data_IF_197280156108
#
_entry.id   IF_197280156108
#
_cell.length_a   1.000
_cell.length_b   1.000
_cell.length_c   1.000
_cell.angle_alpha   90.00
_cell.angle_beta   90.00
_cell.angle_gamma   90.00
#
_symmetry.space_group_name_H-M   'P 1'
#
loop_
_entity.id
_entity.type
_entity.pdbx_description
1 polymer ?
#
# COMPACT_ATOMS: atom_id res chain seq x y z
N UNK A 1 33.71 -45.42 34.83
CA UNK A 1 34.62 -45.33 35.67
C UNK A 1 35.61 -44.12 35.38
N UNK A 2 35.08 -42.90 35.76
CA UNK A 2 35.83 -42.07 36.66
C UNK A 2 34.89 -41.17 37.47
N UNK A 3 34.36 -40.68 38.59
CA UNK A 3 34.21 -40.02 39.62
C UNK A 3 35.73 -38.79 39.50
N UNK A 4 34.83 -37.48 39.61
CA UNK A 4 35.67 -36.44 40.36
C UNK A 4 34.61 -35.52 40.92
N UNK A 5 34.62 -35.00 42.25
CA UNK A 5 34.45 -34.51 43.05
C UNK A 5 34.00 -32.84 43.21
N UNK A 6 32.80 -32.59 43.45
CA UNK A 6 32.81 -31.15 44.16
C UNK A 6 33.45 -30.50 44.72
N UNK A 7 33.86 -29.41 44.55
CA UNK A 7 34.11 -28.11 45.67
C UNK A 7 33.66 -26.51 45.63
N UNK A 8 32.90 -26.67 46.51
CA UNK A 8 31.90 -25.23 47.05
C UNK A 8 33.58 -23.98 47.38
N UNK A 9 32.69 -23.43 47.10
CA UNK A 9 33.56 -21.88 46.96
C UNK A 9 32.67 -20.50 47.63
N UNK A 10 31.78 -20.62 48.60
CA UNK A 10 31.05 -19.53 49.08
C UNK A 10 32.22 -18.06 49.47
N UNK A 11 31.93 -17.30 48.08
CA UNK A 11 32.03 -15.55 48.74
C UNK A 11 31.14 -14.49 48.07
N UNK A 12 30.39 -14.39 49.27
CA UNK A 12 29.61 -13.22 49.22
C UNK A 12 30.21 -11.76 49.20
N UNK A 13 29.44 -11.57 47.89
CA UNK A 13 29.95 -9.89 47.70
C UNK A 13 28.49 -8.92 48.20
N UNK A 14 28.55 -8.09 49.08
CA UNK A 14 27.30 -7.28 49.48
C UNK A 14 27.44 -6.42 48.58
N UNK A 15 26.37 -5.96 47.55
CA UNK A 15 26.71 -4.71 46.87
C UNK A 15 25.53 -3.42 47.32
N UNK A 16 25.78 -2.78 48.20
CA UNK A 16 24.90 -1.59 48.87
C UNK A 16 24.40 -0.80 47.70
N UNK A 17 23.14 -0.84 47.31
CA UNK A 17 22.14 -0.14 46.75
C UNK A 17 21.74 0.93 47.09
N UNK A 18 22.26 1.99 46.47
CA UNK A 18 22.41 3.59 47.09
C UNK A 18 20.22 4.33 46.43
N UNK A 19 20.22 4.83 47.57
CA UNK A 19 18.76 5.43 47.18
C UNK A 19 18.53 6.85 46.49
N UNK A 20 19.33 6.61 45.38
CA UNK A 20 19.35 7.97 44.61
C UNK A 20 18.43 8.09 43.29
N UNK A 21 17.69 6.79 42.77
CA UNK A 21 17.38 6.95 41.26
C UNK A 21 16.12 7.00 41.40
N UNK A 22 14.96 6.74 42.52
CA UNK A 22 13.32 6.78 43.01
C UNK A 22 12.74 8.59 43.02
N UNK A 23 13.87 9.04 43.97
CA UNK A 23 13.87 10.28 44.26
C UNK A 23 13.85 11.59 43.06
N UNK A 24 14.42 11.30 42.46
CA UNK A 24 14.42 12.07 40.99
C UNK A 24 13.42 12.19 40.25
N UNK A 25 12.75 10.96 40.14
CA UNK A 25 11.48 11.03 39.05
C UNK A 25 10.61 11.43 39.62
N UNK A 26 10.00 11.55 40.97
CA UNK A 26 9.19 12.12 41.93
C UNK A 26 8.95 13.37 41.78
N UNK A 27 10.52 13.86 41.90
CA UNK A 27 10.42 15.74 41.92
C UNK A 27 9.96 15.66 40.29
N UNK A 28 10.62 15.56 39.18
CA UNK A 28 10.30 15.45 37.94
C UNK A 28 8.97 15.31 37.65
N UNK A 29 7.90 14.38 38.09
CA UNK A 29 6.92 14.65 38.36
C UNK A 29 5.42 15.60 38.83
N UNK A 30 5.98 15.85 39.60
CA UNK A 30 5.10 17.32 40.43
C UNK A 30 5.70 18.75 39.66
N UNK A 31 6.84 18.63 39.26
CA UNK A 31 7.23 19.84 38.27
C UNK A 31 6.56 20.00 36.77
N UNK A 32 6.36 19.03 36.51
CA UNK A 32 5.17 18.46 35.22
C UNK A 32 3.79 18.91 35.21
N UNK A 33 3.45 18.41 36.37
CA UNK A 33 1.97 18.45 36.76
C UNK A 33 1.43 20.21 36.78
N UNK A 34 2.46 21.02 37.50
CA UNK A 34 2.30 22.11 38.09
C UNK A 34 2.31 23.31 36.52
N UNK A 35 2.83 22.20 35.82
CA UNK A 35 3.16 23.82 34.24
C UNK A 35 1.77 23.53 33.57
N UNK A 36 1.38 22.42 33.21
CA UNK A 36 0.47 21.80 32.77
C UNK A 36 -1.46 22.61 33.24
N UNK A 37 -1.39 23.32 34.21
CA UNK A 37 -2.34 23.78 35.42
C UNK A 37 -2.21 25.21 35.12
N UNK A 38 -1.45 25.60 34.60
CA UNK A 38 -1.15 27.19 34.61
C UNK A 38 -1.52 27.50 32.89
N UNK A 39 -2.04 26.52 32.04
CA UNK A 39 -2.51 27.06 30.92
C UNK A 39 -3.81 26.80 30.44
N UNK A 40 -4.56 26.59 31.16
CA UNK A 40 -5.95 26.41 31.24
C UNK A 40 -7.22 27.81 31.97
N UNK A 41 -6.33 28.96 32.18
CA UNK A 41 -7.36 29.68 32.42
C UNK A 41 -7.16 31.39 31.30
N UNK A 42 -7.33 31.31 30.03
CA UNK A 42 -7.47 32.12 29.09
C UNK A 42 -8.38 31.96 28.23
N UNK A 43 -9.43 31.95 29.25
CA UNK A 43 -10.74 32.16 28.25
C UNK A 43 -11.18 33.58 27.86
N UNK A 44 -10.93 33.89 26.72
CA UNK A 44 -11.61 34.85 26.01
C UNK A 44 -12.80 34.85 25.44
N UNK A 45 -13.45 35.48 25.95
CA UNK A 45 -15.37 35.65 25.18
C UNK A 45 -15.35 36.21 24.19
N UNK A 46 -15.15 35.29 22.78
CA UNK A 46 -15.43 35.81 21.49
C UNK A 46 -16.80 35.93 21.27
N UNK A 47 -17.54 37.60 21.33
CA UNK A 47 -19.15 37.44 21.22
C UNK A 47 -19.20 37.33 19.52
N UNK A 48 -19.84 36.59 19.04
CA UNK A 48 -20.78 36.09 17.83
C UNK A 48 -21.41 37.08 17.69
N UNK A 49 -20.99 38.13 16.83
CA UNK A 49 -22.21 39.21 16.05
C UNK A 49 -22.88 38.59 15.31
N UNK A 50 -23.91 38.38 15.18
CA UNK A 50 -24.92 37.77 14.29
C UNK A 50 -25.50 38.82 13.44
N UNK A 51 -25.05 38.83 12.56
CA UNK A 51 -25.23 39.86 10.87
C UNK A 51 -26.34 38.81 10.26
N UNK A 52 -27.82 39.62 10.73
CA UNK A 52 -29.11 39.63 9.53
C UNK A 52 -28.76 39.67 8.07
N UNK A 53 -29.22 38.46 7.23
CA UNK A 53 -28.92 38.53 5.94
C UNK A 53 -30.05 39.50 5.26
N UNK A 54 -29.72 40.65 4.55
CA UNK A 54 -30.46 41.81 4.33
C UNK A 54 -31.05 41.00 3.15
N UNK A 55 -32.55 41.17 2.54
CA UNK A 55 -32.85 40.76 1.34
C UNK A 55 -32.22 41.16 0.13
N UNK A 56 -31.85 40.66 -0.61
CA UNK A 56 -31.10 40.95 -2.23
C UNK A 56 -32.89 41.40 -3.08
N UNK A 57 -33.15 42.20 -3.77
CA UNK A 57 -33.77 42.77 -4.83
C UNK A 57 -33.60 42.20 -6.00
N UNK A 58 -34.36 41.29 -6.66
CA UNK A 58 -34.28 40.36 -7.79
C UNK A 58 -34.49 41.37 -8.80
N UNK A 59 -33.59 42.14 -9.51
CA UNK A 59 -34.11 42.50 -10.66
C UNK A 59 -34.11 41.53 -11.62
N UNK A 60 -34.69 41.37 -12.51
CA UNK A 60 -35.05 40.60 -13.63
C UNK A 60 -34.86 40.92 -14.68
N UNK A 61 -33.37 41.05 -15.52
CA UNK A 61 -33.29 40.94 -16.77
C UNK A 61 -33.97 39.65 -17.90
N UNK A 62 -35.12 39.81 -18.87
CA UNK A 62 -35.31 39.39 -19.55
C UNK A 62 -34.75 39.10 -20.98
N UNK A 63 -34.54 37.04 -20.53
CA UNK A 63 -33.46 36.99 -21.73
C UNK A 63 -34.11 36.26 -23.03
N UNK A 64 -33.73 36.30 -23.74
CA UNK A 64 -35.15 36.17 -24.68
C UNK A 64 -34.26 34.84 -25.35
N UNK A 65 -35.15 33.68 -24.51
CA UNK A 65 -34.80 32.14 -25.10
C UNK A 65 -34.93 31.74 -26.51
N UNK A 66 -33.43 32.11 -27.31
CA UNK A 66 -33.25 30.98 -28.56
C UNK A 66 -33.52 29.41 -28.19
N UNK A 67 -34.38 28.50 -28.50
CA UNK A 67 -34.04 27.39 -28.19
C UNK A 67 -33.08 26.83 -29.24
N UNK A 68 -31.90 26.54 -28.31
CA UNK A 68 -31.38 25.34 -29.16
C UNK A 68 -31.14 24.33 -28.27
N UNK A 69 -31.39 23.32 -29.78
CA UNK A 69 -31.89 21.42 -29.66
C UNK A 69 -30.69 21.19 -28.84
N UNK A 70 -30.75 21.32 -27.82
CA UNK A 70 -29.70 20.46 -26.93
C UNK A 70 -30.00 18.64 -27.56
N UNK A 71 -28.33 18.42 -27.99
CA UNK A 71 -28.28 17.04 -28.49
C UNK A 71 -28.69 16.21 -27.32
N UNK A 72 -29.43 15.48 -28.07
CA UNK A 72 -29.49 14.22 -26.97
C UNK A 72 -28.25 13.56 -26.84
N UNK A 73 -27.61 13.43 -25.62
CA UNK A 73 -26.84 12.20 -25.93
C UNK A 73 -27.23 11.38 -25.21
N UNK A 74 -27.33 10.00 -25.98
CA UNK A 74 -27.59 8.78 -26.15
C UNK A 74 -26.48 8.27 -25.13
N UNK A 75 -27.15 7.71 -24.06
CA UNK A 75 -26.53 6.72 -23.22
C UNK A 75 -25.93 5.96 -23.55
N UNK A 76 -24.88 5.42 -23.76
CA UNK A 76 -23.64 4.70 -24.05
C UNK A 76 -23.73 3.41 -22.85
N UNK A 77 -24.62 2.68 -23.25
CA UNK A 77 -24.90 1.26 -22.28
C UNK A 77 -23.64 0.77 -21.77
N UNK A 78 -23.66 0.88 -20.94
CA UNK A 78 -22.43 0.29 -19.95
C UNK A 78 -21.96 -0.96 -20.30
N UNK A 79 -21.20 -1.29 -21.18
CA UNK A 79 -20.13 -2.51 -22.58
C UNK A 79 -19.93 -2.95 -20.68
N UNK A 80 -20.57 -3.99 -20.67
CA UNK A 80 -20.59 -5.37 -19.34
C UNK A 80 -18.56 -5.85 -19.80
N UNK A 81 -17.93 -5.71 -19.30
CA UNK A 81 -16.55 -6.46 -19.85
C UNK A 81 -16.88 -7.78 -19.31
N UNK A 82 -16.33 -8.76 -20.09
CA UNK A 82 -15.97 -10.23 -20.32
C UNK A 82 -15.02 -10.24 -19.00
N UNK A 83 -15.06 -11.41 -18.44
CA UNK A 83 -14.02 -11.68 -17.75
C UNK A 83 -12.48 -12.10 -18.33
N UNK A 84 -11.90 -12.37 -19.03
CA UNK A 84 -11.12 -12.14 -20.19
C UNK A 84 -10.39 -10.43 -19.94
N UNK A 85 -11.53 -9.61 -20.45
CA UNK A 85 -11.50 -8.31 -20.72
C UNK A 85 -11.11 -7.88 -19.31
N UNK A 86 -11.57 -8.08 -18.14
CA UNK A 86 -11.43 -7.76 -16.76
C UNK A 86 -10.07 -8.49 -15.59
N UNK A 87 -9.57 -9.46 -16.66
CA UNK A 87 -7.77 -9.83 -16.39
C UNK A 87 -7.13 -9.01 -17.17
N UNK A 88 -7.49 -8.88 -17.93
CA UNK A 88 -6.34 -8.13 -19.25
C UNK A 88 -6.63 -6.48 -18.56
N UNK A 89 -7.20 -5.89 -18.49
CA UNK A 89 -7.31 -4.36 -17.74
C UNK A 89 -6.41 -4.90 -16.25
N UNK A 90 -6.82 -6.05 -15.56
CA UNK A 90 -6.03 -6.31 -14.12
C UNK A 90 -4.35 -6.34 -14.42
N UNK A 91 -4.48 -6.75 -15.45
CA UNK A 91 -2.78 -7.51 -15.84
C UNK A 91 -2.13 -6.21 -16.27
N UNK A 92 -2.55 -5.56 -17.21
CA UNK A 92 -2.45 -4.17 -17.87
C UNK A 92 -1.98 -2.82 -16.59
N UNK A 93 -2.30 -2.90 -15.58
CA UNK A 93 -1.91 -2.25 -14.51
C UNK A 93 -0.84 -2.86 -13.35
N UNK A 94 -1.18 -4.18 -13.29
CA UNK A 94 -0.29 -4.49 -11.85
C UNK A 94 0.33 -5.59 -12.39
N UNK A 95 0.78 -5.98 -13.51
CA UNK A 95 2.20 -6.54 -14.02
C UNK A 95 3.56 -6.15 -13.48
N UNK A 96 3.53 -4.61 -13.99
CA UNK A 96 4.58 -3.84 -13.22
C UNK A 96 5.03 -3.69 -11.86
N UNK A 97 4.33 -3.50 -11.42
CA UNK A 97 4.15 -3.87 -9.48
C UNK A 97 4.43 -5.05 -9.16
N UNK A 98 4.32 -6.02 -9.99
CA UNK A 98 4.33 -7.43 -9.47
C UNK A 98 5.45 -7.62 -9.86
N UNK A 99 6.21 -6.94 -10.68
CA UNK A 99 7.42 -7.42 -11.55
C UNK A 99 8.50 -7.20 -10.04
N UNK A 100 7.85 -5.59 -10.46
CA UNK A 100 8.91 -4.63 -9.23
C UNK A 100 9.29 -6.08 -7.47
N UNK A 101 8.25 -6.27 -7.33
CA UNK A 101 7.73 -6.84 -5.92
C UNK A 101 8.34 -8.41 -5.96
N UNK A 102 8.63 -9.13 -7.24
CA UNK A 102 9.35 -10.29 -7.73
C UNK A 102 10.59 -9.83 -7.24
N UNK A 103 11.57 -8.56 -8.20
CA UNK A 103 12.87 -8.30 -8.38
C UNK A 103 12.93 -8.07 -6.73
N UNK A 104 12.42 -7.67 -5.92
CA UNK A 104 13.11 -7.18 -4.26
C UNK A 104 12.93 -8.30 -3.86
N UNK A 105 11.38 -9.02 -3.92
CA UNK A 105 10.87 -9.75 -2.51
C UNK A 105 11.14 -11.62 -3.03
N UNK A 106 11.49 -11.66 -4.50
CA UNK A 106 12.11 -12.85 -4.94
C UNK A 106 10.87 -13.64 -5.52
N UNK A 107 9.32 -13.16 -4.91
CA UNK A 107 8.39 -14.41 -5.24
C UNK A 107 8.05 -14.10 -6.62
N UNK A 108 7.25 -14.86 -7.11
CA UNK A 108 7.14 -15.44 -8.55
C UNK A 108 6.04 -14.17 -9.30
N UNK A 109 6.25 -13.11 -10.07
CA UNK A 109 5.49 -12.43 -10.27
C UNK A 109 3.55 -13.12 -10.99
N UNK A 110 4.14 -14.40 -11.81
CA UNK A 110 3.23 -15.18 -11.73
C UNK A 110 1.95 -15.90 -10.33
N UNK A 111 2.53 -15.95 -9.22
CA UNK A 111 2.31 -16.12 -7.98
C UNK A 111 0.87 -15.00 -7.52
N UNK A 112 2.19 -13.88 -7.52
CA UNK A 112 1.58 -12.33 -6.59
C UNK A 112 0.29 -12.29 -7.71
N UNK A 113 0.45 -12.17 -9.10
CA UNK A 113 -0.51 -11.96 -9.96
C UNK A 113 -1.52 -12.56 -9.48
N UNK A 114 -1.66 -14.18 -9.93
CA UNK A 114 -2.41 -14.88 -9.72
C UNK A 114 -3.59 -14.85 -8.37
N UNK A 115 -2.89 -14.65 -7.60
CA UNK A 115 -3.24 -14.45 -6.24
C UNK A 115 -4.07 -13.28 -5.85
N UNK A 116 -3.28 -12.21 -6.44
CA UNK A 116 -4.13 -10.90 -6.65
C UNK A 116 -5.57 -10.66 -7.27
N UNK A 117 -5.59 -11.38 -8.80
CA UNK A 117 -6.56 -11.84 -9.55
C UNK A 117 -7.92 -12.96 -8.43
N UNK A 118 -7.62 -13.73 -7.71
CA UNK A 118 -7.87 -14.70 -7.10
C UNK A 118 -8.86 -14.30 -5.64
N UNK A 119 -8.03 -13.52 -4.99
CA UNK A 119 -8.30 -13.08 -3.37
C UNK A 119 -8.79 -11.54 -3.83
N UNK A 120 -9.12 -10.79 -5.06
CA UNK A 120 -9.56 -9.11 -4.95
C UNK A 120 -10.57 -9.46 -6.13
N UNK A 121 -11.22 -10.59 -6.60
CA UNK A 121 -11.91 -10.91 -7.72
C UNK A 121 -11.49 -9.98 -8.69
N UNK A 122 -10.70 -10.27 -9.36
CA UNK A 122 -10.00 -9.49 -10.63
C UNK A 122 -9.71 -7.91 -10.52
N UNK A 123 -9.66 -7.39 -9.12
CA UNK A 123 -9.76 -5.92 -8.84
C UNK A 123 -11.21 -5.25 -8.51
N UNK A 124 -12.47 -6.37 -8.35
CA UNK A 124 -13.65 -6.25 -8.42
C UNK A 124 -14.28 -6.06 -7.05
N UNK A 125 -13.66 -6.83 -6.30
CA UNK A 125 -13.72 -6.81 -5.16
C UNK A 125 -14.20 -5.61 -3.75
N UNK A 126 -14.91 -5.72 -3.17
CA UNK A 126 -14.65 -4.52 -2.08
C UNK A 126 -13.43 -4.08 -1.19
N UNK A 127 -13.16 -4.59 -0.86
CA UNK A 127 -11.59 -4.37 -0.25
C UNK A 127 -10.56 -3.65 -1.37
N UNK A 128 -10.40 -4.53 -3.18
CA UNK A 128 -9.39 -4.08 -3.53
C UNK A 128 -10.18 -2.51 -4.30
N UNK A 129 -11.41 -2.68 -4.59
CA UNK A 129 -12.40 -1.32 -5.12
C UNK A 129 -11.86 -0.10 -4.00
N UNK A 130 -12.33 -0.20 -2.52
CA UNK A 130 -12.42 0.70 -1.82
C UNK A 130 -11.21 1.00 -0.78
N UNK A 131 -10.82 -0.46 -0.78
CA UNK A 131 -9.12 -0.04 0.14
C UNK A 131 -7.81 -0.40 -0.68
N UNK A 132 -8.19 -0.35 -2.07
CA UNK A 132 -6.81 -0.63 -2.75
C UNK A 132 -6.15 -2.08 -2.04
N UNK A 133 -6.81 -2.87 -1.09
CA UNK A 133 -6.30 -4.30 -0.69
C UNK A 133 -7.03 -5.48 -1.44
N UNK A 134 -5.75 -5.76 -2.35
CA UNK A 134 -6.14 -6.62 -3.47
C UNK A 134 -5.57 -8.04 -2.56
N UNK A 135 -5.18 -8.76 -1.51
CA UNK A 135 -4.96 -9.53 -0.66
C UNK A 135 -5.54 -9.62 0.42
N UNK A 136 -6.64 -9.28 0.63
CA UNK A 136 -7.12 -9.35 2.21
C UNK A 136 -6.51 -9.11 3.33
N UNK A 137 -5.46 -7.85 3.34
CA UNK A 137 -4.60 -8.36 4.15
C UNK A 137 -5.23 -7.01 5.21
N UNK A 138 -5.15 -7.82 6.54
CA UNK A 138 -5.64 -8.07 7.72
C UNK A 138 -4.83 -6.87 8.84
N UNK A 139 -5.48 -5.95 9.67
CA UNK A 139 -5.20 -4.88 10.35
C UNK A 139 -4.55 -5.89 11.87
N UNK A 140 -2.86 -5.86 11.54
CA UNK A 140 -2.26 -6.36 12.57
C UNK A 140 -1.80 -5.20 13.84
N UNK A 141 -1.60 -5.52 14.25
CA UNK A 141 -0.76 -5.00 15.92
C UNK A 141 0.05 -3.98 15.31
N UNK A 142 -0.15 -2.61 15.70
CA UNK A 142 0.97 -1.42 15.22
C UNK A 142 0.55 -0.87 13.90
N UNK A 143 -0.76 -1.33 12.73
CA UNK A 143 -1.15 -0.67 11.77
C UNK A 143 -1.60 0.75 12.44
N UNK A 144 -1.53 1.87 12.02
CA UNK A 144 -1.53 3.44 12.11
C UNK A 144 -2.08 3.72 10.82
N UNK A 145 -2.48 3.30 9.64
CA UNK A 145 -3.28 3.43 8.06
C UNK A 145 -4.93 3.51 8.07
N UNK A 146 -5.59 3.53 6.95
CA UNK A 146 -6.03 3.95 6.99
C UNK A 146 -7.39 2.03 7.06
N UNK A 147 -8.56 1.85 7.61
CA UNK A 147 -9.02 0.69 8.26
C UNK A 147 -10.64 0.72 7.43
N UNK A 148 -10.98 -0.69 7.27
CA UNK A 148 -12.35 -0.62 7.18
C UNK A 148 -12.69 -2.21 7.60
N UNK A 149 -13.94 -2.38 7.85
CA UNK A 149 -14.40 -3.56 8.42
C UNK A 149 -15.32 -4.16 7.31
N UNK A 150 -15.13 -5.74 7.12
CA UNK A 150 -15.73 -6.73 6.26
C UNK A 150 -16.14 -7.70 6.94
N UNK A 151 -17.10 -8.51 6.53
CA UNK A 151 -17.05 -9.79 7.31
C UNK A 151 -16.16 -10.80 6.35
N UNK A 152 -15.54 -11.33 7.06
CA UNK A 152 -14.79 -12.78 5.91
C UNK A 152 -14.70 -13.65 7.02
N UNK A 153 -13.84 -14.80 7.46
CA UNK A 153 -13.69 -15.47 8.56
C UNK A 153 -14.60 -15.81 9.28
N UNK A 154 -14.83 -14.57 10.29
CA UNK A 154 -15.64 -13.52 11.06
C UNK A 154 -16.11 -12.48 11.05
N UNK A 155 -17.50 -11.99 12.03
CA UNK A 155 -18.12 -10.64 11.43
C UNK A 155 -17.59 -9.17 12.22
N UNK A 156 -16.52 -8.14 11.23
CA UNK A 156 -16.73 -7.28 11.67
C UNK A 156 -15.15 -7.11 11.31
N UNK A 157 -14.15 -8.16 11.01
CA UNK A 157 -12.38 -8.27 10.70
C UNK A 157 -12.27 -6.92 10.10
N UNK A 158 -10.98 -6.54 10.94
CA UNK A 158 -10.21 -5.37 10.18
C UNK A 158 -9.08 -5.67 9.18
N UNK A 159 -9.70 -4.56 8.04
CA UNK A 159 -8.45 -5.16 6.84
C UNK A 159 -8.34 -3.75 6.79
N UNK A 160 -6.68 -3.40 5.87
CA UNK A 160 -6.32 -1.76 5.91
C UNK A 160 -6.62 -1.63 4.56
N UNK A 161 -6.45 -0.01 4.46
CA UNK A 161 -6.50 0.75 3.67
C UNK A 161 -5.86 0.92 3.18
N UNK A 162 -5.15 1.25 1.83
CA UNK A 162 -3.89 1.91 1.11
C UNK A 162 -4.66 3.12 0.61
N UNK A 163 -3.52 3.69 -0.05
CA UNK A 163 -3.63 5.03 -0.56
C UNK A 163 -3.51 4.70 -1.60
N UNK A 164 -2.64 3.38 -2.49
CA UNK A 164 -2.23 3.15 -3.61
C UNK A 164 -2.64 1.57 -3.46
N UNK A 165 -2.63 1.00 -4.36
CA UNK A 165 -2.53 -0.39 -4.18
C UNK A 165 -1.00 -0.90 -4.58
N UNK A 166 -0.02 -0.36 -5.00
CA UNK A 166 1.37 -0.92 -5.01
C UNK A 166 1.46 -1.27 -3.79
N UNK A 167 0.81 -0.67 -2.38
CA UNK A 167 1.19 -0.81 -0.98
C UNK A 167 0.67 -1.84 -0.77
N UNK A 168 -0.63 -2.78 -1.05
CA UNK A 168 -1.25 -3.98 -0.93
C UNK A 168 0.12 -4.87 -1.47
N UNK A 169 0.08 -4.94 -2.52
CA UNK A 169 1.37 -6.14 -3.44
C UNK A 169 3.03 -6.17 -2.18
N UNK A 170 3.14 -4.65 -2.17
CA UNK A 170 3.95 -4.57 -1.08
C UNK A 170 4.20 -5.50 0.44
N UNK A 171 3.00 -5.12 1.03
CA UNK A 171 2.59 -5.62 2.23
C UNK A 171 2.74 -7.23 2.18
N UNK A 172 2.26 -7.82 0.49
CA UNK A 172 2.09 -8.94 0.48
C UNK A 172 3.21 -9.68 0.25
N UNK A 173 4.61 -9.05 -0.06
CA UNK A 173 5.55 -9.37 -0.65
C UNK A 173 6.02 -9.64 0.64
N UNK A 174 6.11 -8.31 1.65
CA UNK A 174 6.83 -8.59 3.30
C UNK A 174 6.06 -9.42 3.90
N UNK A 175 4.81 -9.83 3.47
CA UNK A 175 4.01 -10.97 4.58
C UNK A 175 5.08 -12.28 4.29
N UNK A 176 4.92 -12.49 3.11
CA UNK A 176 5.37 -13.85 2.78
C UNK A 176 6.78 -14.23 2.80
N UNK A 177 7.51 -13.01 2.92
CA UNK A 177 9.13 -12.78 2.63
C UNK A 177 9.73 -12.96 4.23
N UNK A 178 9.09 -12.60 5.27
CA UNK A 178 9.22 -12.24 6.23
C UNK A 178 8.90 -12.73 7.58
N UNK A 179 7.94 -14.29 6.99
CA UNK A 179 7.38 -15.30 7.96
C UNK A 179 8.24 -16.60 7.78
N UNK A 180 8.62 -17.18 8.71
CA UNK A 180 9.62 -18.17 8.73
C UNK A 180 8.63 -19.49 8.16
N UNK A 181 7.41 -19.91 8.38
CA UNK A 181 6.30 -20.53 7.39
C UNK A 181 7.25 -20.57 6.23
N UNK A 182 6.98 -19.46 5.24
CA UNK A 182 7.39 -19.57 4.24
C UNK A 182 8.76 -19.62 3.62
N UNK A 183 9.38 -19.51 4.23
CA UNK A 183 10.97 -19.63 4.20
C UNK A 183 11.52 -20.50 2.91
N UNK A 184 11.02 -21.93 3.06
CA UNK A 184 11.19 -22.71 2.01
C UNK A 184 10.68 -22.68 0.54
N UNK A 185 9.89 -21.80 0.77
CA UNK A 185 9.05 -21.36 -0.83
C UNK A 185 9.98 -20.50 -1.88
N UNK A 186 11.39 -20.22 -1.22
CA UNK A 186 12.23 -19.36 -1.84
C UNK A 186 13.43 -20.18 -2.20
N UNK A 187 13.51 -21.75 -2.17
CA UNK A 187 14.06 -22.97 -2.06
C UNK A 187 13.88 -23.01 -3.82
N UNK A 188 12.60 -22.82 -4.18
CA UNK A 188 11.52 -23.32 -5.34
C UNK A 188 12.39 -22.23 -6.41
N UNK A 189 12.68 -22.82 -7.58
CA UNK A 189 12.92 -21.68 -8.72
C UNK A 189 11.99 -20.77 -9.36
N UNK A 190 12.42 -19.47 -9.64
CA UNK A 190 11.26 -18.58 -9.72
C UNK A 190 10.17 -19.16 -10.76
N UNK A 191 10.59 -19.79 -11.89
CA UNK A 191 9.84 -20.81 -12.73
C UNK A 191 8.63 -21.45 -12.13
N UNK A 192 9.55 -21.98 -11.48
CA UNK A 192 8.36 -23.08 -10.75
C UNK A 192 7.33 -22.61 -10.17
N UNK A 193 6.04 -22.44 -10.47
CA UNK A 193 5.74 -21.56 -10.03
C UNK A 193 4.37 -22.83 -9.55
N UNK A 194 4.43 -23.87 -10.24
CA UNK A 194 3.78 -25.27 -9.45
C UNK A 194 4.11 -25.55 -8.20
N UNK A 195 5.34 -25.80 -7.93
CA UNK A 195 5.73 -25.70 -6.74
C UNK A 195 5.05 -24.73 -5.70
N UNK A 196 5.41 -23.20 -5.99
CA UNK A 196 5.00 -22.54 -5.42
C UNK A 196 3.68 -22.67 -4.91
N UNK A 197 2.73 -22.68 -6.16
CA UNK A 197 1.38 -23.07 -5.81
C UNK A 197 0.62 -23.65 -4.85
N UNK A 198 1.76 -24.97 -4.69
CA UNK A 198 1.59 -26.00 -3.46
C UNK A 198 2.51 -25.90 -2.31
N UNK A 199 3.25 -25.15 -1.91
CA UNK A 199 4.04 -24.64 -1.29
C UNK A 199 3.27 -23.56 -0.39
N UNK A 200 2.73 -22.71 -0.72
CA UNK A 200 1.71 -21.74 -0.27
C UNK A 200 0.63 -22.30 1.07
N UNK A 201 0.03 -23.47 -0.04
CA UNK A 201 -0.69 -24.58 0.50
C UNK A 201 -0.25 -25.04 1.47
N UNK A 202 0.96 -26.01 1.88
CA UNK A 202 1.59 -26.38 2.57
C UNK A 202 1.88 -25.39 3.68
N UNK A 203 2.17 -24.35 3.39
CA UNK A 203 2.80 -23.63 4.59
C UNK A 203 1.37 -22.76 5.40
N UNK A 204 0.28 -23.24 4.82
CA UNK A 204 -1.38 -22.82 5.16
C UNK A 204 -1.45 -21.14 5.06
N UNK A 205 -0.98 -20.68 3.86
CA UNK A 205 -1.60 -19.49 3.10
C UNK A 205 -3.26 -19.67 3.41
N UNK A 206 -3.71 -20.40 2.67
CA UNK A 206 -5.16 -20.55 2.70
C UNK A 206 -5.65 -21.91 3.04
N UNK A 207 -7.08 -22.13 3.59
CA UNK A 207 -7.41 -23.39 3.90
C UNK A 207 -7.76 -24.49 3.11
N UNK A 208 -8.73 -23.80 1.95
CA UNK A 208 -9.11 -24.71 0.42
C UNK A 208 -8.21 -25.59 -0.04
N UNK A 209 -8.79 -26.88 0.13
CA UNK A 209 -7.52 -27.88 -0.89
C UNK A 209 -7.37 -27.60 -2.05
N UNK A 210 -7.79 -26.83 -2.53
CA UNK A 210 -8.62 -26.77 -4.55
C UNK A 210 -7.21 -25.43 -4.76
N UNK A 211 -7.13 -24.76 -3.82
CA UNK A 211 -6.02 -23.29 -3.76
C UNK A 211 -5.13 -23.60 -5.11
N UNK A 212 -3.74 -24.76 -4.67
CA UNK A 212 -2.91 -25.11 -5.26
C UNK A 212 -3.73 -24.82 -6.71
N UNK A 213 -4.67 -25.62 -7.17
CA UNK A 213 -5.57 -25.75 -8.47
C UNK A 213 -5.77 -24.65 -9.03
N UNK A 214 -6.62 -24.01 -8.40
CA UNK A 214 -7.11 -22.64 -8.30
C UNK A 214 -5.94 -21.29 -9.31
N UNK A 215 -4.66 -21.23 -8.45
CA UNK A 215 -3.63 -20.59 -9.06
C UNK A 215 -2.85 -21.19 -10.33
N UNK A 216 -2.62 -22.36 -9.69
CA UNK A 216 -2.20 -23.08 -11.22
C UNK A 216 -2.85 -23.00 -12.60
N UNK A 217 -4.35 -22.86 -12.66
CA UNK A 217 -5.59 -22.87 -13.73
C UNK A 217 -4.98 -21.10 -13.82
N UNK A 218 -5.14 -20.47 -12.90
CA UNK A 218 -5.11 -19.18 -13.02
C UNK A 218 -3.78 -17.97 -13.99
N UNK A 219 -2.98 -18.63 -13.46
CA UNK A 219 -1.54 -18.64 -14.10
C UNK A 219 -1.39 -19.11 -15.76
N UNK A 220 -1.62 -20.50 -16.09
CA UNK A 220 -1.81 -21.30 -17.03
C UNK A 220 -2.78 -20.43 -18.19
N UNK A 221 -3.93 -20.21 -17.83
CA UNK A 221 -5.23 -19.81 -18.81
C UNK A 221 -4.96 -18.23 -19.30
N UNK A 222 -4.17 -17.38 -18.74
CA UNK A 222 -3.74 -16.00 -18.79
C UNK A 222 -2.10 -15.74 -19.00
N UNK A 223 -1.42 -17.07 -18.92
CA UNK A 223 0.01 -17.06 -19.13
C UNK A 223 0.93 -16.40 -18.45
N UNK A 224 0.72 -16.48 -17.27
CA UNK A 224 1.02 -15.08 -16.26
C UNK A 224 2.81 -15.58 -16.12
N UNK A 225 2.64 -17.01 -16.25
CA UNK A 225 4.46 -17.53 -16.26
C UNK A 225 5.84 -16.69 -16.94
N UNK A 226 5.15 -15.94 -18.17
CA UNK A 226 6.13 -15.05 -18.94
C UNK A 226 6.20 -13.87 -18.06
N UNK A 227 5.63 -13.46 -17.09
CA UNK A 227 6.27 -12.20 -16.24
C UNK A 227 7.07 -12.77 -15.40
N UNK A 228 7.71 -13.75 -15.33
CA UNK A 228 8.42 -14.26 -14.17
C UNK A 228 10.27 -14.46 -14.95
N UNK A 229 9.85 -13.56 -16.10
CA UNK A 229 11.57 -13.90 -16.84
C UNK A 229 11.79 -12.77 -16.85
N UNK A 230 13.42 -12.71 -17.12
CA UNK A 230 14.17 -11.16 -17.25
C UNK A 230 13.76 -10.78 -18.38
N UNK A 231 13.49 -11.13 -19.65
CA UNK A 231 13.08 -10.62 -20.53
C UNK A 231 11.77 -9.84 -20.90
N UNK A 232 12.32 -8.02 -20.99
CA UNK A 232 10.81 -7.73 -20.86
C UNK A 232 9.86 -8.05 -21.59
N UNK A 233 8.24 -7.72 -21.47
CA UNK A 233 7.07 -7.19 -21.58
C UNK A 233 7.93 -6.55 -22.98
N UNK A 234 7.29 -6.85 -23.77
CA UNK A 234 7.26 -5.71 -24.63
C UNK A 234 5.93 -4.94 -24.47
N UNK A 235 5.97 -3.69 -23.69
CA UNK A 235 5.26 -2.94 -23.30
C UNK A 235 4.43 -1.93 -24.51
N UNK A 236 3.38 -2.60 -24.60
CA UNK A 236 2.75 -1.65 -26.21
C UNK A 236 2.67 -0.56 -25.86
N UNK A 237 3.41 0.20 -25.03
CA UNK A 237 3.47 1.79 -25.03
C UNK A 237 5.02 2.39 -26.08
N UNK A 238 5.18 2.25 -27.40
CA UNK A 238 6.25 2.51 -27.97
C UNK A 238 6.06 3.96 -27.16
N UNK A 239 6.11 4.36 -26.15
CA UNK A 239 6.52 6.21 -25.87
C UNK A 239 7.76 5.59 -25.47
N UNK A 240 9.12 6.13 -26.12
CA UNK A 240 10.51 6.73 -25.74
C UNK A 240 9.92 7.48 -24.50
N UNK A 241 11.01 6.92 -23.01
CA UNK A 241 11.01 7.64 -21.85
C UNK A 241 11.18 9.02 -22.72
N UNK A 242 10.66 10.13 -22.49
CA UNK A 242 11.61 11.58 -22.61
C UNK A 242 11.84 11.99 -21.32
N UNK A 243 13.23 12.46 -21.26
CA UNK A 243 13.82 12.85 -19.86
C UNK A 243 13.32 14.18 -19.89
N UNK A 244 12.96 14.39 -18.41
CA UNK A 244 11.71 15.82 -18.00
C UNK A 244 13.00 16.76 -18.07
N UNK A 245 12.31 17.85 -18.70
CA UNK A 245 13.04 19.14 -19.06
C UNK A 245 12.86 19.75 -17.76
N UNK A 246 14.12 20.05 -17.09
CA UNK A 246 14.56 20.53 -15.64
C UNK A 246 13.51 22.34 -15.82
N UNK A 247 12.50 22.28 -15.57
CA UNK A 247 12.34 23.88 -15.38
C UNK A 247 13.04 24.56 -14.68
N UNK A 248 13.40 24.32 -13.60
CA UNK A 248 13.37 25.12 -12.45
C UNK A 248 15.29 24.33 -12.17
N UNK A 249 16.22 25.52 -11.68
CA UNK A 249 17.61 25.02 -10.83
C UNK A 249 17.52 24.01 -9.43
N UNK A 250 16.13 24.39 -8.79
CA UNK A 250 15.78 24.27 -7.74
C UNK A 250 14.86 22.69 -7.61
N UNK A 251 14.59 22.21 -8.34
CA UNK A 251 13.82 20.92 -8.40
C UNK A 251 14.59 19.52 -8.18
N UNK A 252 14.67 19.19 -7.16
CA UNK A 252 14.93 18.03 -7.02
C UNK A 252 14.55 17.06 -7.49
N UNK A 253 15.75 16.19 -8.35
CA UNK A 253 15.19 14.69 -9.58
C UNK A 253 15.62 13.49 -8.76
N UNK A 254 14.69 12.85 -8.31
CA UNK A 254 14.65 11.20 -8.06
C UNK A 254 14.90 10.81 -9.20
N UNK A 255 16.11 9.51 -9.36
CA UNK A 255 16.28 8.26 -10.15
C UNK A 255 15.42 7.44 -9.66
N UNK A 256 14.72 6.78 -10.17
CA UNK A 256 13.69 5.76 -9.76
C UNK A 256 14.75 4.31 -9.60
N UNK A 257 14.97 3.93 -8.40
CA UNK A 257 15.83 2.40 -8.42
C UNK A 257 14.09 1.18 -8.40
N UNK A 258 15.04 -0.14 -8.37
CA UNK A 258 14.48 -1.28 -8.17
C UNK A 258 13.55 -1.45 -6.87
N UNK A 259 12.49 -1.40 -6.72
CA UNK A 259 11.39 -0.85 -5.93
C UNK A 259 10.71 -0.17 -5.54
N UNK A 260 11.44 0.99 -6.09
CA UNK A 260 10.43 2.08 -5.98
C UNK A 260 9.34 1.84 -6.83
N UNK A 261 8.23 3.01 -5.87
CA UNK A 261 7.00 3.11 -6.09
C UNK A 261 6.65 4.81 -6.20
N UNK A 262 5.89 5.11 -7.25
CA UNK A 262 5.39 6.92 -6.80
C UNK A 262 4.96 7.35 -5.25
N UNK A 263 4.37 6.43 -4.42
CA UNK A 263 3.53 6.05 -2.91
C UNK A 263 5.95 6.29 -2.20
N UNK A 264 6.25 5.30 -2.34
CA UNK A 264 7.39 5.55 -1.68
C UNK A 264 8.48 6.36 -1.76
N UNK A 265 8.46 7.07 -2.85
CA UNK A 265 9.19 8.41 -3.31
C UNK A 265 8.64 9.45 -2.85
N UNK A 266 6.66 9.66 -2.91
CA UNK A 266 6.09 10.87 -2.21
C UNK A 266 6.09 10.80 -0.75
N UNK A 267 6.43 9.79 -0.26
CA UNK A 267 6.47 9.25 1.02
C UNK A 267 8.03 9.77 1.64
N UNK A 268 9.20 9.68 1.32
CA UNK A 268 10.63 10.34 0.94
C UNK A 268 10.62 11.52 1.43
N UNK A 269 10.30 12.20 0.22
CA UNK A 269 9.96 13.45 -0.31
C UNK A 269 9.34 14.66 0.50
N UNK A 270 8.01 13.54 1.31
CA UNK A 270 7.02 14.43 2.04
C UNK A 270 6.03 14.67 0.88
N UNK A 271 5.66 14.80 -0.12
CA UNK A 271 5.07 15.19 -0.81
C UNK A 271 3.86 14.18 -1.64
N UNK A 272 2.65 14.74 -2.24
CA UNK A 272 1.99 13.48 -2.80
C UNK A 272 1.84 13.04 -3.74
N UNK A 273 1.88 11.79 -4.20
CA UNK A 273 1.67 10.81 -5.11
C UNK A 273 0.91 11.78 -6.87
N UNK A 274 -0.37 12.84 -6.29
CA UNK A 274 -0.29 13.65 -7.31
C UNK A 274 0.16 14.72 -7.50
N UNK A 275 1.18 14.94 -6.72
CA UNK A 275 1.84 16.11 -7.31
C UNK A 275 2.95 15.43 -8.14
N UNK A 276 3.89 14.93 -7.38
CA UNK A 276 5.03 13.95 -8.91
C UNK A 276 3.86 13.70 -9.84
N UNK A 277 3.07 12.99 -9.75
CA UNK A 277 2.48 12.85 -10.97
C UNK A 277 1.85 13.76 -12.16
N UNK A 278 1.59 15.16 -11.56
CA UNK A 278 1.32 16.24 -12.07
C UNK A 278 2.84 17.20 -12.79
N UNK A 279 3.60 17.17 -11.52
CA UNK A 279 5.13 17.71 -12.29
C UNK A 279 5.17 16.62 -12.82
N UNK A 280 5.27 15.87 -13.33
CA UNK A 280 6.39 15.12 -14.55
C UNK A 280 5.32 14.52 -15.69
N UNK A 281 3.62 14.80 -15.32
CA UNK A 281 2.93 14.59 -16.13
C UNK A 281 2.61 12.48 -16.72
N UNK A 282 2.30 12.27 -15.71
CA UNK A 282 2.14 10.92 -15.39
C UNK A 282 0.75 10.78 -15.42
N UNK A 283 0.15 9.99 -16.43
CA UNK A 283 -1.36 9.37 -16.68
C UNK A 283 -1.60 8.50 -15.36
N UNK A 284 -0.97 7.20 -14.84
CA UNK A 284 -1.13 6.50 -14.18
C UNK A 284 -0.12 6.35 -13.11
N UNK A 285 0.18 5.59 -12.07
CA UNK A 285 1.24 5.37 -11.31
C UNK A 285 2.48 4.34 -11.37
N UNK A 286 2.51 4.16 -12.78
CA UNK A 286 3.69 3.44 -13.56
C UNK A 286 4.78 3.98 -13.57
N UNK A 287 5.78 3.72 -12.88
CA UNK A 287 7.57 4.12 -13.13
C UNK A 287 8.51 2.98 -13.18
N UNK A 288 9.24 3.57 -14.06
CA UNK A 288 10.33 2.46 -14.47
C UNK A 288 12.13 2.31 -14.04
N UNK A 289 12.40 2.27 -13.58
CA UNK A 289 13.84 1.81 -12.92
C UNK A 289 14.55 2.66 -13.93
N UNK A 290 15.50 4.02 -13.27
CA UNK A 290 16.37 4.83 -14.31
C UNK A 290 15.52 5.79 -14.63
N UNK A 291 14.04 5.81 -14.32
CA UNK A 291 12.92 6.89 -14.55
C UNK A 291 13.48 8.10 -13.76
N UNK A 292 13.96 9.38 -14.08
CA UNK A 292 14.02 10.66 -13.72
C UNK A 292 12.69 11.27 -13.33
N UNK A 293 12.66 12.08 -11.85
CA UNK A 293 11.51 11.82 -11.64
C UNK A 293 11.62 13.18 -10.73
N UNK A 294 10.90 14.42 -11.59
CA UNK A 294 10.78 15.85 -10.92
C UNK A 294 10.24 15.72 -9.48
N UNK A 295 10.46 16.37 -7.98
CA UNK A 295 9.95 16.52 -6.90
C UNK A 295 9.69 17.64 -6.40
N UNK A 296 8.11 18.07 -6.84
CA UNK A 296 8.32 19.06 -6.55
C UNK A 296 8.58 19.46 -4.74
N UNK A 297 8.43 21.12 -4.40
CA UNK A 297 9.13 21.10 -2.94
C UNK A 297 7.95 21.00 -2.41
#
# INVERSE_FOLDING_TARGET
NHTYRRNSGNTGSKSTSGPTRQRMYSILRLAYFALVTSIMLSCSVIKTVRSKPQPVSKKEVPVKKKAAKTPTIKFIKSVKLTQEQKVKVYLDRFVPIARVEMHQYKIPASITLAQGILESGTGEGTLAKVGNNHFGIKCHRGWNGGRMYHDDDAKGECFRIYEDPAESYRDHSVFLSGRQRYAFLFKFHKSDYKSWARGLKKAGYATDPKYPKKLISIIQRYELYQYDTKKGVKTQSGKEYQKPIVRNAQDKIHSVDVGDTLYSIARQYSVSVNEIKKHNKLNDNTIFKGQELIIPK
#
